data_IF_310411805097
#
_entry.id   IF_310411805097
#
_cell.length_a   1.000
_cell.length_b   1.000
_cell.length_c   1.000
_cell.angle_alpha   90.00
_cell.angle_beta   90.00
_cell.angle_gamma   90.00
#
_symmetry.space_group_name_H-M   'P 1'
#
loop_
_entity.id
_entity.type
_entity.pdbx_description
1 polymer ?
#
# COMPACT_ATOMS: atom_id res chain seq x y z
N UNK A 1 1.99 -19.53 -0.29
CA UNK A 1 2.94 -18.98 0.43
C UNK A 1 1.88 -17.67 -0.14
N UNK A 2 0.77 -16.63 1.01
CA UNK A 2 0.10 -15.87 0.88
C UNK A 2 0.20 -14.51 0.30
N UNK A 3 0.06 -13.54 -0.42
CA UNK A 3 0.58 -12.31 -0.78
C UNK A 3 -0.61 -11.46 -0.69
N UNK A 4 -0.69 -10.25 0.02
CA UNK A 4 -1.42 -9.36 -0.08
C UNK A 4 -1.62 -7.90 -0.80
N UNK A 5 -2.73 -7.88 -1.57
CA UNK A 5 -2.37 -6.50 -2.65
C UNK A 5 -3.48 -5.53 -1.84
N UNK A 6 -2.86 -4.42 -1.36
CA UNK A 6 -3.86 -2.98 -0.87
C UNK A 6 -3.27 -2.13 -2.26
N UNK A 7 -4.46 -1.51 -2.58
CA UNK A 7 -4.90 -0.17 -3.42
C UNK A 7 -5.52 0.87 -3.07
N UNK A 8 -4.84 1.68 -3.25
CA UNK A 8 -5.79 3.53 -2.88
C UNK A 8 -5.62 4.26 -3.78
N UNK A 9 -6.73 4.99 -4.30
CA UNK A 9 -6.29 5.59 -5.35
C UNK A 9 -6.51 7.08 -4.73
N UNK A 10 -5.64 8.11 -4.78
CA UNK A 10 -4.84 9.26 -4.67
C UNK A 10 -5.85 10.69 -5.22
N UNK A 11 -6.55 10.23 -6.34
CA UNK A 11 -7.33 11.51 -6.50
C UNK A 11 -8.59 11.67 -5.63
N UNK A 12 -8.68 11.37 -4.98
CA UNK A 12 -9.46 12.05 -3.54
C UNK A 12 -8.64 11.74 -2.30
N UNK A 13 -7.71 11.71 -2.16
CA UNK A 13 -7.08 12.01 -0.88
C UNK A 13 -6.73 13.08 -0.57
N UNK A 14 -6.24 12.74 0.90
CA UNK A 14 -5.64 14.28 1.27
C UNK A 14 -4.19 14.47 0.96
N UNK A 15 -3.91 13.67 0.28
CA UNK A 15 -2.23 13.58 0.07
C UNK A 15 -1.74 13.12 -1.46
N UNK A 16 -0.74 13.51 -1.26
CA UNK A 16 0.04 13.19 -2.86
C UNK A 16 1.00 12.15 -2.61
N UNK A 17 1.40 11.68 -3.82
CA UNK A 17 2.42 10.59 -4.28
C UNK A 17 3.76 10.77 -3.40
N UNK A 18 4.42 11.98 -3.82
CA UNK A 18 5.24 12.68 -3.35
C UNK A 18 5.14 12.59 -1.71
N UNK A 19 4.62 13.37 -1.19
CA UNK A 19 4.42 13.10 -0.26
C UNK A 19 4.37 11.92 0.74
N UNK A 20 3.47 11.03 0.34
CA UNK A 20 3.91 9.60 0.57
C UNK A 20 4.93 9.18 0.63
N UNK A 21 5.74 9.20 -0.55
CA UNK A 21 7.14 8.74 -1.20
C UNK A 21 7.84 9.43 0.12
N UNK A 22 7.81 10.02 0.87
CA UNK A 22 8.72 10.89 1.61
C UNK A 22 8.26 10.77 3.12
N UNK A 23 7.02 9.94 3.33
CA UNK A 23 6.68 9.04 4.55
C UNK A 23 6.75 7.57 4.32
N UNK A 24 7.42 7.15 3.93
CA UNK A 24 7.15 5.64 3.85
C UNK A 24 7.68 4.98 5.10
N UNK A 25 6.92 4.00 5.84
CA UNK A 25 7.73 3.50 6.74
C UNK A 25 8.61 2.27 5.85
N UNK A 26 9.37 1.88 6.90
CA UNK A 26 10.38 0.61 6.45
C UNK A 26 9.51 -0.33 6.32
N UNK A 27 9.57 -1.43 5.63
CA UNK A 27 8.78 -2.74 5.57
C UNK A 27 9.37 -4.60 5.27
N UNK A 28 9.03 -5.16 5.97
CA UNK A 28 9.23 -6.47 6.33
C UNK A 28 9.96 -6.93 5.22
N UNK A 29 10.76 -8.04 5.18
CA UNK A 29 10.94 -8.49 4.09
C UNK A 29 10.01 -8.99 3.21
N UNK A 30 10.30 -9.00 2.23
CA UNK A 30 9.15 -9.23 0.86
C UNK A 30 8.16 -8.50 0.53
N UNK A 31 8.06 -7.92 1.47
CA UNK A 31 6.65 -6.63 1.43
C UNK A 31 7.27 -5.26 0.33
N UNK A 32 6.56 -5.21 -0.51
CA UNK A 32 6.58 -3.93 -1.40
C UNK A 32 5.86 -3.13 -1.80
N UNK A 33 6.10 -1.41 -1.40
CA UNK A 33 5.65 -0.51 -2.15
C UNK A 33 4.99 0.09 -2.98
N UNK A 34 4.37 -0.02 -3.91
CA UNK A 34 3.85 0.27 -5.10
C UNK A 34 2.93 1.82 -5.44
N UNK A 35 3.73 2.18 -6.89
CA UNK A 35 3.01 3.16 -7.21
C UNK A 35 2.47 2.95 -8.19
N UNK A 36 1.29 4.09 -8.83
CA UNK A 36 1.18 3.94 -10.08
C UNK A 36 0.89 5.59 -10.39
N UNK A 37 2.17 6.79 -11.14
CA UNK A 37 1.40 7.61 -11.14
C UNK A 37 0.69 8.33 -11.74
N UNK A 38 0.63 7.61 -13.07
CA UNK A 38 -0.76 7.93 -14.37
C UNK A 38 -1.41 7.71 -13.71
N UNK A 39 -2.30 6.70 -12.61
CA UNK A 39 -3.81 6.68 -12.64
C UNK A 39 -3.27 7.20 -11.13
N UNK A 40 -2.65 8.01 -10.65
CA UNK A 40 -2.63 8.18 -9.64
C UNK A 40 -2.84 7.01 -7.97
N UNK A 41 -2.45 5.90 -8.16
CA UNK A 41 -2.43 4.85 -7.27
C UNK A 41 -1.26 4.89 -6.16
N UNK A 42 -1.74 4.24 -4.93
CA UNK A 42 -0.69 3.83 -4.07
C UNK A 42 -1.06 2.82 -3.82
N UNK A 43 0.14 1.33 -3.31
CA UNK A 43 -0.13 0.17 -2.92
C UNK A 43 0.92 -0.19 -1.76
N UNK A 44 0.71 -1.91 -1.63
CA UNK A 44 1.24 -2.60 -0.82
C UNK A 44 1.15 -3.70 -1.74
N UNK A 45 2.19 -4.52 -1.43
CA UNK A 45 2.26 -5.75 -1.59
C UNK A 45 2.58 -6.17 -0.61
N UNK A 46 2.12 -7.48 0.47
CA UNK A 46 3.02 -7.80 1.82
C UNK A 46 3.26 -9.62 1.37
N UNK A 47 3.74 -9.62 1.31
CA UNK A 47 4.10 -11.76 1.45
C UNK A 47 4.23 -11.76 3.25
N UNK A 48 4.69 -10.29 4.10
CA UNK A 48 4.95 -11.18 5.50
C UNK A 48 3.43 -11.21 6.37
N UNK A 49 2.34 -10.73 5.38
CA UNK A 49 0.86 -10.91 6.20
C UNK A 49 0.87 -9.81 8.02
N UNK A 50 1.76 -8.95 8.03
CA UNK A 50 2.11 -8.06 9.09
C UNK A 50 1.34 -6.69 8.13
N UNK A 51 0.53 -6.32 8.90
CA UNK A 51 -0.41 -5.21 8.62
C UNK A 51 -0.12 -3.83 9.50
N UNK A 52 0.75 -3.85 10.05
CA UNK A 52 1.30 -2.97 11.20
C UNK A 52 1.29 -1.24 10.54
N UNK A 53 2.26 -1.29 9.82
CA UNK A 53 2.99 -0.74 9.06
C UNK A 53 1.69 0.14 8.07
N UNK A 54 0.80 -0.18 7.77
CA UNK A 54 -0.38 -0.03 6.55
C UNK A 54 -1.50 0.96 7.89
N UNK A 55 -1.32 1.17 8.99
CA UNK A 55 -2.09 2.15 9.57
C UNK A 55 -1.85 3.24 9.49
N UNK A 56 -0.26 3.65 9.72
CA UNK A 56 0.65 4.95 9.31
C UNK A 56 0.28 5.72 7.83
N UNK A 57 -0.36 4.34 7.16
CA UNK A 57 -0.47 4.85 6.02
C UNK A 57 -1.72 5.23 5.44
N UNK A 58 -2.73 4.31 5.98
CA UNK A 58 -4.15 5.17 6.11
C UNK A 58 -4.43 6.01 6.79
N UNK A 59 -4.16 6.72 7.82
CA UNK A 59 -3.78 7.69 8.19
C UNK A 59 -3.33 9.24 7.59
N UNK A 60 -1.96 8.85 6.85
CA UNK A 60 -1.50 9.70 5.91
C UNK A 60 -2.58 9.88 4.76
N UNK A 61 -3.17 8.89 3.89
CA UNK A 61 -4.19 8.79 2.82
C UNK A 61 -5.29 9.25 3.98
N UNK A 62 -5.69 9.06 4.58
CA UNK A 62 -6.81 9.37 5.47
C UNK A 62 -7.86 8.55 4.89
N UNK A 63 -7.83 7.55 4.46
CA UNK A 63 -8.95 6.57 4.01
C UNK A 63 -8.11 4.96 4.28
N UNK A 64 -9.53 4.41 3.84
CA UNK A 64 -9.19 2.70 3.54
C UNK A 64 -8.73 2.50 2.02
N UNK A 65 -7.81 1.24 1.90
CA UNK A 65 -8.05 0.80 0.62
C UNK A 65 -9.02 0.40 0.16
N UNK A 66 -8.90 0.66 -1.61
CA UNK A 66 -10.48 0.19 -2.04
C UNK A 66 -10.23 -1.22 -2.46
N UNK A 67 -8.82 -1.45 -2.96
CA UNK A 67 -8.59 -3.04 -3.26
C UNK A 67 -7.78 -3.30 -2.09
N UNK A 68 -8.32 -4.41 -1.50
CA UNK A 68 -7.52 -5.24 -0.55
C UNK A 68 -7.64 -7.15 -0.78
N UNK A 69 -6.67 -7.35 -1.54
CA UNK A 69 -7.28 -8.95 -2.23
C UNK A 69 -6.18 -9.88 -1.49
N UNK A 70 -6.35 -10.68 -1.33
CA UNK A 70 -5.45 -11.62 -0.47
C UNK A 70 -5.05 -13.10 -1.91
N UNK A 71 -4.18 -13.30 -2.47
CA UNK A 71 -3.43 -14.13 -3.11
C UNK A 71 -2.67 -15.48 -2.89
N UNK A 72 -3.05 -16.24 -3.07
CA UNK A 72 -1.64 -17.73 -3.33
C UNK A 72 -0.74 -17.62 -4.08
N UNK A 73 0.78 -17.29 -3.56
CA UNK A 73 1.19 -17.42 -4.49
C UNK A 73 1.68 -19.01 -4.77
N UNK A 74 1.43 -19.64 -6.58
CA UNK A 74 2.01 -20.49 -7.10
C UNK A 74 3.76 -20.65 -7.63
N UNK A 75 4.11 -21.42 -6.92
CA UNK A 75 6.03 -21.21 -7.37
C UNK A 75 5.97 -23.18 -8.27
#
# INVERSE_FOLDING_TARGET
MTVRLLLWNLADSKTNLDELRANLPDLPEGDQWISDPASERFGLISLSGSLEEIGRIRELIGKDPEIGEEFELEN
#
